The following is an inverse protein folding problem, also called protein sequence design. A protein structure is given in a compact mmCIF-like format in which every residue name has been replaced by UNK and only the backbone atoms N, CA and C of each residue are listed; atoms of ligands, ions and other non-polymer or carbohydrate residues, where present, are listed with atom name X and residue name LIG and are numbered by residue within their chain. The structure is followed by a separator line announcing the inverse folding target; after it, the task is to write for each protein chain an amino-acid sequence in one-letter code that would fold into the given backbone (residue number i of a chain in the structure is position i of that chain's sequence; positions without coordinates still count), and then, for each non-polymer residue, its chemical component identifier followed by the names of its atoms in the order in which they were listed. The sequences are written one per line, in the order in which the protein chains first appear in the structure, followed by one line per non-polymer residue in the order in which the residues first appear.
data_IF_287546083206
#
_entry.id   IF_287546083206
#
_cell.length_a   1.000
_cell.length_b   1.000
_cell.length_c   1.000
_cell.angle_alpha   90.00
_cell.angle_beta   90.00
_cell.angle_gamma   90.00
#
_symmetry.space_group_name_H-M   'P 1'
#
loop_
_entity.id
_entity.type
_entity.pdbx_description
1 polymer ?
#
# COMPACT_ATOMS: atom_id res chain seq x y z
N UNK A 1 51.20 16.30 25.31
CA UNK A 1 50.59 15.18 24.15
C UNK A 1 49.41 14.76 24.14
N UNK A 2 48.36 15.58 25.16
CA UNK A 2 47.13 14.78 25.50
C UNK A 2 46.05 15.77 24.87
N UNK A 3 46.37 16.84 23.71
CA UNK A 3 44.80 17.33 23.23
C UNK A 3 44.65 16.29 21.54
N UNK A 4 45.57 15.30 21.25
CA UNK A 4 45.48 14.26 20.22
C UNK A 4 44.58 13.74 20.63
N UNK A 5 44.30 13.06 21.91
CA UNK A 5 43.79 12.12 22.03
C UNK A 5 42.03 12.82 22.20
N UNK A 6 41.63 13.89 22.82
CA UNK A 6 40.58 14.10 23.32
C UNK A 6 39.50 14.49 21.35
N UNK A 7 40.79 15.03 20.70
CA UNK A 7 39.86 15.40 19.08
C UNK A 7 39.59 13.61 18.42
N UNK A 8 40.22 12.54 18.76
CA UNK A 8 39.65 10.99 18.39
C UNK A 8 38.57 10.62 19.31
N UNK A 9 38.19 10.87 20.34
CA UNK A 9 37.49 10.62 21.75
C UNK A 9 36.13 11.61 21.09
N UNK A 10 36.15 12.70 20.92
CA UNK A 10 34.98 13.21 19.96
C UNK A 10 34.25 12.76 18.42
N UNK A 11 35.32 12.66 17.88
CA UNK A 11 35.14 12.22 16.90
C UNK A 11 34.17 10.53 17.01
N UNK A 12 34.83 10.11 17.90
CA UNK A 12 34.08 8.42 17.94
C UNK A 12 32.41 8.53 19.03
N UNK A 13 32.33 9.75 19.42
CA UNK A 13 31.30 9.80 20.19
C UNK A 13 30.61 10.88 18.94
N UNK A 14 30.44 11.38 18.03
CA UNK A 14 29.66 12.20 17.16
C UNK A 14 29.29 10.41 16.42
N UNK A 15 30.30 10.00 15.97
CA UNK A 15 29.51 8.36 15.22
C UNK A 15 28.18 7.51 15.93
N UNK A 16 28.53 7.85 17.00
CA UNK A 16 27.37 7.12 18.11
C UNK A 16 25.80 7.88 17.48
N UNK A 17 25.45 9.22 17.16
CA UNK A 17 24.36 9.41 17.05
C UNK A 17 23.66 9.51 15.54
N UNK A 18 23.93 8.84 14.98
CA UNK A 18 23.40 8.21 14.04
C UNK A 18 22.38 7.48 14.27
N UNK A 19 21.46 7.56 15.40
CA UNK A 19 20.14 6.41 15.50
C UNK A 19 19.57 7.36 14.12
N UNK A 20 19.36 6.19 13.56
CA UNK A 20 18.35 6.90 12.50
C UNK A 20 16.94 6.88 12.78
N UNK A 21 17.03 8.23 12.78
CA UNK A 21 15.19 8.57 13.01
C UNK A 21 14.68 8.12 11.78
N UNK A 22 14.04 6.74 11.85
CA UNK A 22 13.00 5.99 11.30
C UNK A 22 11.84 6.51 11.24
N UNK A 23 10.87 6.48 10.35
CA UNK A 23 9.43 6.90 10.54
C UNK A 23 8.65 6.30 11.59
N UNK A 24 9.24 5.71 12.42
CA UNK A 24 8.63 4.24 13.55
C UNK A 24 8.50 3.48 12.88
N UNK A 25 8.35 3.29 11.24
CA UNK A 25 7.71 2.69 10.46
C UNK A 25 6.43 2.63 9.83
N UNK A 26 6.15 4.24 9.78
CA UNK A 26 4.83 4.52 9.29
C UNK A 26 4.57 4.48 7.62
N UNK A 27 5.57 4.19 6.81
CA UNK A 27 5.77 4.37 5.68
C UNK A 27 6.09 2.19 5.23
N UNK A 28 6.16 1.68 5.90
CA UNK A 28 6.51 0.56 5.85
C UNK A 28 5.40 -0.39 4.91
N UNK A 29 5.56 -1.43 3.99
CA UNK A 29 4.95 -2.36 3.61
C UNK A 29 5.26 -4.22 4.19
N UNK A 30 4.63 -4.94 4.59
CA UNK A 30 4.84 -5.94 4.92
C UNK A 30 3.92 -6.78 4.63
N UNK A 31 3.87 -8.34 4.67
CA UNK A 31 2.80 -9.04 4.66
C UNK A 31 2.20 -9.22 6.43
N UNK A 32 0.75 -8.46 5.74
CA UNK A 32 -0.33 -8.60 7.00
C UNK A 32 0.23 -7.26 7.95
N UNK A 33 1.03 -6.23 7.42
CA UNK A 33 1.01 -4.66 7.40
C UNK A 33 1.53 -3.61 6.65
N UNK A 34 0.41 -2.53 6.92
CA UNK A 34 0.37 -1.22 6.21
C UNK A 34 0.94 -0.01 7.38
N UNK A 35 2.04 0.44 7.17
CA UNK A 35 2.64 1.13 8.52
C UNK A 35 2.59 0.93 9.59
N UNK A 36 1.05 1.76 10.42
CA UNK A 36 0.20 1.16 11.86
C UNK A 36 -0.36 0.25 11.67
N UNK A 37 -0.75 0.19 10.49
CA UNK A 37 -2.46 -0.91 10.49
C UNK A 37 -2.04 -2.61 10.37
N UNK A 38 -2.81 -2.84 10.88
CA UNK A 38 -2.11 -4.80 11.18
C UNK A 38 -4.15 -5.56 11.30
N UNK A 39 -4.27 -6.78 10.72
CA UNK A 39 -5.24 -7.52 10.49
C UNK A 39 -6.16 -7.57 11.73
N UNK A 40 -5.62 -7.02 12.83
CA UNK A 40 -6.16 -6.54 13.90
C UNK A 40 -7.25 -5.24 14.70
N UNK A 41 -6.17 -4.18 13.70
CA UNK A 41 -6.58 -3.11 13.69
C UNK A 41 -8.47 -2.94 13.39
N UNK A 42 -8.62 -2.13 13.95
CA UNK A 42 -10.29 -1.86 14.21
C UNK A 42 -10.88 -0.37 13.09
N UNK A 43 -11.68 -0.42 13.01
CA UNK A 43 -11.96 0.76 12.03
C UNK A 43 -11.80 2.26 13.18
N UNK A 44 -12.53 1.79 14.69
CA UNK A 44 -12.37 3.29 15.39
C UNK A 44 -10.81 3.18 15.97
N UNK A 45 -10.29 2.47 15.49
CA UNK A 45 -8.52 2.97 16.08
C UNK A 45 -7.95 3.57 15.08
N UNK A 46 -8.74 4.04 14.09
CA UNK A 46 -7.85 4.84 12.87
C UNK A 46 -7.83 6.17 13.05
N UNK A 47 -9.05 6.75 14.10
CA UNK A 47 -9.02 8.26 14.21
C UNK A 47 -7.56 8.51 15.58
N UNK A 48 -7.09 7.22 16.03
CA UNK A 48 -6.13 7.34 16.73
C UNK A 48 -4.89 7.01 15.98
N UNK A 49 -4.60 6.33 15.19
CA UNK A 49 -3.15 6.05 14.39
C UNK A 49 -3.08 7.32 13.44
N UNK A 50 -4.21 7.79 12.90
CA UNK A 50 -4.51 9.04 11.94
C UNK A 50 -4.34 10.15 12.62
N UNK A 51 -3.87 9.98 14.26
CA UNK A 51 -4.54 11.54 14.95
C UNK A 51 -4.04 12.80 13.90
N UNK A 52 -2.93 12.85 13.53
CA UNK A 52 -2.33 13.59 12.98
C UNK A 52 -2.53 14.10 10.94
N UNK A 53 -3.28 12.84 10.94
CA UNK A 53 -3.83 12.86 9.09
C UNK A 53 -5.32 13.32 9.07
N UNK A 54 -5.98 13.52 8.02
CA UNK A 54 -7.40 13.89 7.77
C UNK A 54 -7.83 12.43 7.25
N UNK A 55 -8.83 12.01 7.82
CA UNK A 55 -10.08 10.48 7.45
C UNK A 55 -11.24 11.07 7.11
N UNK A 56 -11.08 11.22 5.93
CA UNK A 56 -12.83 11.10 4.71
C UNK A 56 -13.41 9.96 4.47
N UNK A 57 -14.79 9.47 4.98
CA UNK A 57 -15.39 8.33 5.57
C UNK A 57 -16.60 8.55 4.09
N UNK A 58 -16.50 7.51 3.75
CA UNK A 58 -17.09 7.45 2.52
C UNK A 58 -17.81 6.05 2.58
N UNK A 59 -19.32 6.58 3.10
CA UNK A 59 -20.07 5.24 4.05
C UNK A 59 -20.89 4.77 3.23
N UNK A 60 -21.54 3.78 2.82
CA UNK A 60 -22.53 3.07 2.07
C UNK A 60 -23.46 3.39 2.79
N UNK A 61 -25.04 3.01 2.07
CA UNK A 61 -25.98 2.66 3.11
C UNK A 61 -26.23 1.44 3.62
N UNK A 62 -25.16 0.45 3.64
CA UNK A 62 -24.53 -0.74 3.93
C UNK A 62 -26.28 -1.59 4.19
N UNK A 63 -26.55 -2.62 4.86
CA UNK A 63 -27.72 -3.69 4.88
C UNK A 63 -28.92 -2.71 5.00
N UNK A 64 -28.95 -1.48 5.48
CA UNK A 64 -30.44 -0.49 5.20
C UNK A 64 -30.80 0.09 3.99
N UNK A 65 -29.88 -0.25 3.00
CA UNK A 65 -30.02 0.90 1.97
C UNK A 65 -30.77 -0.23 1.24
N UNK A 66 -31.84 0.30 0.52
CA UNK A 66 -32.82 -0.23 -0.83
C UNK A 66 -31.84 -0.19 -1.86
N UNK A 67 -30.66 0.03 -1.66
CA UNK A 67 -29.77 -0.37 -3.56
C UNK A 67 -29.32 -2.02 -2.86
N UNK A 68 -29.23 -2.27 -4.17
CA UNK A 68 -28.74 -3.59 -4.21
C UNK A 68 -27.95 -4.14 -5.03
N UNK A 69 -26.65 -3.52 -5.22
CA UNK A 69 -25.48 -2.73 -5.65
C UNK A 69 -24.70 -2.03 -4.66
N UNK A 70 -24.25 -2.58 -3.59
CA UNK A 70 -23.84 -1.63 -2.74
C UNK A 70 -22.45 -1.56 -2.56
N UNK A 71 -21.73 -0.23 -2.52
CA UNK A 71 -20.04 0.28 -2.48
C UNK A 71 -19.86 -0.29 -1.65
N UNK A 72 -18.28 -0.41 -1.01
CA UNK A 72 -17.90 -0.75 0.39
C UNK A 72 -17.88 0.13 0.89
N UNK A 73 -17.87 0.41 2.37
CA UNK A 73 -17.10 1.68 2.93
C UNK A 73 -15.84 2.02 2.74
N UNK A 74 -15.37 3.09 2.59
CA UNK A 74 -14.20 3.50 2.45
C UNK A 74 -13.50 4.68 3.08
N UNK A 75 -12.61 4.63 3.49
CA UNK A 75 -11.98 5.62 4.47
C UNK A 75 -10.54 6.23 3.89
N UNK A 76 -10.68 7.20 3.18
CA UNK A 76 -9.74 7.92 3.04
C UNK A 76 -8.91 8.71 3.72
N UNK A 77 -7.57 8.35 3.62
CA UNK A 77 -6.48 8.98 4.78
C UNK A 77 -5.48 10.04 4.05
N UNK A 78 -5.71 11.18 4.43
CA UNK A 78 -4.87 12.42 3.71
C UNK A 78 -4.07 13.19 4.62
N UNK A 79 -2.90 13.27 4.40
CA UNK A 79 -1.70 14.18 5.02
C UNK A 79 -2.25 15.63 5.37
N UNK A 80 -1.76 16.40 6.22
CA UNK A 80 -2.15 18.04 6.28
C UNK A 80 -1.60 18.84 5.19
N UNK A 81 -1.40 18.28 3.78
CA UNK A 81 -1.29 19.28 2.56
C UNK A 81 -2.39 18.22 1.66
N UNK A 82 -3.23 17.58 2.21
CA UNK A 82 -4.03 16.97 1.22
C UNK A 82 -3.82 15.97 0.65
N UNK A 83 -2.25 15.75 0.72
CA UNK A 83 -1.94 14.30 -0.04
C UNK A 83 -2.29 13.07 0.05
N UNK A 84 -3.50 11.71 -1.05
CA UNK A 84 -3.96 10.69 -0.35
C UNK A 84 -3.10 9.99 0.08
N UNK A 85 -2.77 9.34 0.84
CA UNK A 85 -1.64 8.20 1.50
C UNK A 85 -2.40 7.04 1.33
N UNK A 86 -3.41 6.67 2.00
CA UNK A 86 -4.01 5.30 1.73
C UNK A 86 -5.89 5.30 1.89
N UNK A 87 -6.64 4.35 0.76
CA UNK A 87 -8.06 4.12 1.25
C UNK A 87 -7.73 2.97 1.64
N UNK A 88 -8.32 2.95 2.98
CA UNK A 88 -8.56 2.23 3.77
C UNK A 88 -10.50 0.98 3.58
N UNK A 89 -10.53 -0.34 3.10
CA UNK A 89 -11.87 -0.97 3.56
C UNK A 89 -12.05 -2.24 4.48
N UNK A 90 -12.91 -2.14 4.97
CA UNK A 90 -13.51 -2.35 6.05
C UNK A 90 -13.96 -4.30 5.47
N UNK A 91 -13.37 -5.31 6.63
CA UNK A 91 -14.67 -6.76 6.76
C UNK A 91 -15.87 -6.26 6.46
N UNK A 92 -16.73 -5.42 7.47
CA UNK A 92 -17.78 -5.26 7.11
C UNK A 92 -18.23 -4.10 7.63
N UNK A 93 -19.55 -3.67 6.67
CA UNK A 93 -19.90 -2.42 6.43
C UNK A 93 -20.48 -1.58 7.96
N UNK A 94 -20.08 0.02 7.81
CA UNK A 94 -20.94 0.79 9.31
C UNK A 94 -21.02 -0.43 10.69
N UNK A 95 -19.77 -0.96 10.62
CA UNK A 95 -19.28 -1.59 11.87
C UNK A 95 -18.15 -1.10 12.39
N UNK A 96 -17.89 0.00 13.38
CA UNK A 96 -16.19 0.61 13.83
C UNK A 96 -15.54 -0.39 14.47
N UNK A 97 -16.04 -1.44 15.07
CA UNK A 97 -15.39 -2.68 15.87
C UNK A 97 -14.92 -3.87 14.70
N UNK A 98 -15.56 -3.56 13.39
CA UNK A 98 -14.74 -4.30 12.09
C UNK A 98 -13.33 -4.35 11.99
N UNK A 99 -12.47 -5.14 11.76
CA UNK A 99 -11.14 -5.11 11.20
C UNK A 99 -10.99 -5.04 9.88
N UNK A 100 -10.12 -4.42 8.98
CA UNK A 100 -9.45 -3.93 7.82
C UNK A 100 -9.54 -5.45 6.84
N UNK A 101 -10.13 -5.07 5.80
CA UNK A 101 -10.23 -5.91 4.65
C UNK A 101 -9.09 -6.19 3.50
N UNK A 102 -8.69 -4.41 3.42
CA UNK A 102 -7.68 -4.11 2.60
C UNK A 102 -7.84 -2.81 2.58
N UNK A 103 -6.16 -2.72 2.05
CA UNK A 103 -5.72 -0.97 2.26
C UNK A 103 -5.08 -1.14 0.51
N UNK A 104 -5.72 -0.02 -0.04
CA UNK A 104 -4.89 0.66 -1.27
C UNK A 104 -4.12 1.71 -0.79
N UNK A 105 -2.88 1.73 -1.60
CA UNK A 105 -2.11 2.36 -1.37
C UNK A 105 -1.57 3.73 -2.71
N UNK A 106 -1.76 5.23 -2.39
CA UNK A 106 -1.90 6.31 -2.44
C UNK A 106 -0.55 6.98 -2.92
N UNK A 107 0.62 6.50 -2.02
CA UNK A 107 2.08 7.73 -1.58
C UNK A 107 2.97 6.79 -1.53
N UNK A 108 4.30 7.19 -2.64
CA UNK A 108 5.18 6.34 -3.03
C UNK A 108 6.45 6.35 -1.81
N UNK A 109 6.00 7.16 -0.56
CA UNK A 109 6.70 6.61 0.45
C UNK A 109 6.34 5.06 1.29
N UNK A 110 5.47 5.07 1.02
CA UNK A 110 4.94 3.04 1.14
C UNK A 110 6.03 2.39 0.54
N UNK A 111 6.56 1.89 1.38
CA UNK A 111 7.44 0.87 0.42
C UNK A 111 7.57 -0.12 0.89
N UNK A 112 7.80 -1.49 0.16
CA UNK A 112 8.14 -2.73 0.99
C UNK A 112 9.89 -2.92 1.31
N UNK A 113 10.01 -4.16 2.21
CA UNK A 113 11.40 -4.40 2.29
C UNK A 113 12.33 -4.18 0.67
N UNK A 114 11.51 -4.74 -0.74
CA UNK A 114 12.35 -4.64 -2.02
C UNK A 114 11.92 -3.46 -2.24
N UNK A 115 11.57 -2.64 -1.80
CA UNK A 115 11.88 -1.09 -2.10
C UNK A 115 10.45 -0.76 -3.29
N UNK A 116 9.83 -1.77 -3.25
CA UNK A 116 8.11 -1.43 -4.14
C UNK A 116 7.58 -0.55 -3.54
N UNK A 117 6.87 0.26 -4.35
CA UNK A 117 5.85 1.51 -3.99
C UNK A 117 5.18 1.71 -5.37
N UNK A 118 4.47 2.84 -5.23
CA UNK A 118 3.14 2.58 -6.07
C UNK A 118 3.52 3.38 -7.48
N UNK A 119 4.97 3.61 -7.79
CA UNK A 119 5.80 4.55 -8.94
C UNK A 119 6.57 3.24 -9.53
N UNK A 120 6.58 1.87 -9.06
CA UNK A 120 7.48 0.83 -9.30
C UNK A 120 6.87 0.38 -10.89
N UNK A 121 8.20 0.04 -11.48
CA UNK A 121 7.59 -0.60 -12.64
C UNK A 121 7.27 -1.84 -12.50
N UNK A 122 6.65 -2.34 -13.75
CA UNK A 122 6.48 -4.24 -13.67
C UNK A 122 7.97 -5.08 -13.85
N UNK A 123 8.94 -4.54 -14.27
CA UNK A 123 10.34 -4.96 -14.32
C UNK A 123 10.39 -5.10 -12.70
N UNK A 124 10.55 -4.06 -12.27
CA UNK A 124 10.84 -4.02 -10.75
C UNK A 124 10.02 -4.89 -9.85
N UNK A 125 9.03 -4.59 -9.76
CA UNK A 125 7.79 -6.10 -9.06
C UNK A 125 8.34 -7.59 -9.64
N UNK A 126 8.71 -7.85 -10.52
CA UNK A 126 8.57 -9.19 -11.36
C UNK A 126 10.14 -9.80 -10.91
N UNK A 127 11.10 -8.79 -10.46
CA UNK A 127 12.72 -9.23 -9.81
C UNK A 127 12.45 -9.65 -8.66
N UNK A 128 11.35 -8.65 -7.96
CA UNK A 128 12.01 -8.89 -6.41
C UNK A 128 10.54 -9.59 -5.58
N UNK A 129 9.33 -10.52 -6.18
CA UNK A 129 8.79 -10.77 -5.58
C UNK A 129 7.93 -12.09 -6.70
N UNK A 130 7.57 -13.28 -5.89
CA UNK A 130 6.83 -14.30 -6.75
C UNK A 130 5.66 -13.32 -6.79
N UNK A 131 5.35 -13.65 -8.49
CA UNK A 131 4.05 -13.29 -9.12
C UNK A 131 3.41 -14.40 -9.31
N UNK A 132 2.59 -15.00 -8.65
CA UNK A 132 1.47 -16.48 -8.26
C UNK A 132 1.07 -17.00 -9.71
N UNK A 133 0.03 -15.44 -9.88
CA UNK A 133 -0.65 -15.54 -10.68
C UNK A 133 -1.04 -14.53 -11.67
N UNK A 134 -1.59 -14.51 -12.34
CA UNK A 134 -2.05 -13.38 -13.10
C UNK A 134 -3.54 -13.22 -13.78
N UNK A 135 -4.42 -12.83 -13.34
CA UNK A 135 -5.61 -12.31 -13.85
C UNK A 135 -6.32 -11.45 -14.46
N UNK A 136 -6.63 -11.38 -15.74
CA UNK A 136 -7.64 -10.43 -16.35
C UNK A 136 -9.21 -9.71 -16.24
N UNK A 137 -8.97 -9.12 -16.35
CA UNK A 137 -10.69 -8.25 -16.56
C UNK A 137 -10.52 -7.79 -17.85
N UNK A 138 -11.44 -7.08 -18.34
CA UNK A 138 -11.67 -6.12 -19.51
C UNK A 138 -10.67 -5.43 -20.08
N UNK A 139 -10.01 -4.72 -18.54
CA UNK A 139 -9.42 -3.38 -19.08
C UNK A 139 -7.96 -3.40 -17.90
N UNK A 140 -7.88 -4.60 -17.50
CA UNK A 140 -6.93 -4.94 -16.23
C UNK A 140 -5.89 -6.05 -16.17
N UNK A 141 -4.77 -6.24 -15.61
CA UNK A 141 -4.05 -7.53 -15.65
C UNK A 141 -4.16 -7.35 -14.02
N UNK A 142 -4.53 -8.08 -13.54
CA UNK A 142 -3.64 -8.37 -12.17
C UNK A 142 -2.89 -8.87 -11.44
N UNK A 143 -2.13 -8.63 -10.97
CA UNK A 143 -1.07 -9.68 -10.54
C UNK A 143 -1.68 -9.94 -9.35
N UNK A 144 -1.18 -11.37 -8.52
CA UNK A 144 -1.01 -11.63 -6.97
C UNK A 144 0.25 -11.97 -6.67
N UNK A 145 0.38 -11.40 -5.80
CA UNK A 145 2.07 -11.02 -4.90
C UNK A 145 1.65 -11.65 -3.47
N UNK A 146 2.34 -13.23 -3.22
CA UNK A 146 2.22 -14.15 -2.34
C UNK A 146 2.99 -13.16 -1.11
N UNK A 147 4.30 -12.46 -1.26
CA UNK A 147 5.27 -12.37 -0.57
C UNK A 147 4.46 -11.22 0.54
N UNK A 148 3.57 -10.04 -0.12
CA UNK A 148 2.56 -9.28 0.95
C UNK A 148 1.47 -9.73 0.54
N UNK A 149 0.87 -10.82 0.26
CA UNK A 149 -1.37 -10.72 0.44
C UNK A 149 -1.16 -9.61 -0.52
N UNK A 150 -0.55 -8.91 -1.64
CA UNK A 150 -1.02 -8.04 -2.52
C UNK A 150 -1.84 -8.25 -3.74
N UNK A 151 -2.39 -7.41 -4.13
CA UNK A 151 -2.98 -7.27 -5.66
C UNK A 151 -2.29 -5.71 -6.18
N UNK A 152 -1.72 -6.30 -7.02
CA UNK A 152 -1.40 -4.79 -8.24
C UNK A 152 -1.96 -5.34 -10.13
N UNK A 153 -2.76 -4.16 -10.04
CA UNK A 153 -3.30 -4.06 -11.28
C UNK A 153 -2.73 -3.30 -12.57
N UNK A 154 -2.20 -3.51 -13.33
CA UNK A 154 -1.57 -2.92 -14.72
C UNK A 154 -3.04 -2.77 -15.87
N UNK A 155 -3.04 -1.56 -16.33
CA UNK A 155 -4.20 -1.16 -17.19
C UNK A 155 -3.72 -1.57 -18.74
N UNK A 156 -4.47 -2.75 -19.53
CA UNK A 156 -4.50 -3.42 -20.58
C UNK A 156 -4.12 -1.74 -21.60
N UNK A 157 -4.23 -1.34 -21.39
CA UNK A 157 -3.42 0.15 -22.51
C UNK A 157 -2.20 0.02 -22.25
N UNK A 158 -1.49 -0.33 -21.09
CA UNK A 158 -0.01 -0.02 -21.06
C UNK A 158 0.83 -1.44 -21.22
N UNK A 159 -0.13 -2.34 -21.91
CA UNK A 159 0.23 -3.51 -22.14
C UNK A 159 0.66 -3.55 -23.79
N UNK A 160 0.13 -2.45 -24.88
CA UNK A 160 -0.35 -2.47 -26.05
C UNK A 160 -1.78 -2.97 -26.45
N UNK A 161 -2.46 -3.55 -25.85
CA UNK A 161 -3.50 -3.90 -26.08
C UNK A 161 -4.94 -2.92 -26.09
N UNK A 162 -6.04 -3.08 -26.94
CA UNK A 162 -7.28 -2.21 -26.67
C UNK A 162 -7.76 -2.67 -25.46
N UNK A 163 -8.52 -1.35 -25.06
CA UNK A 163 -10.07 -1.42 -23.91
C UNK A 163 -10.65 -2.10 -24.56
N UNK A 164 -11.13 -2.69 -23.37
CA UNK A 164 -12.58 -4.21 -23.37
C UNK A 164 -12.57 -5.09 -24.29
N UNK A 165 -10.62 -5.71 -24.08
CA UNK A 165 -10.52 -7.27 -24.78
C UNK A 165 -10.63 -7.93 -23.69
N UNK A 166 -11.43 -9.30 -23.95
CA UNK A 166 -11.81 -10.76 -23.20
C UNK A 166 -9.90 -11.26 -23.51
N UNK A 167 -9.19 -11.05 -23.81
CA UNK A 167 -7.75 -11.44 -24.23
C UNK A 167 -7.09 -11.70 -22.78
N UNK A 168 -6.60 -12.89 -22.13
CA UNK A 168 -5.95 -13.46 -21.15
C UNK A 168 -4.34 -12.57 -21.33
N UNK A 169 -3.73 -11.77 -20.28
CA UNK A 169 -2.52 -11.59 -20.43
C UNK A 169 -1.95 -12.32 -19.63
N UNK A 170 -0.80 -13.04 -20.00
CA UNK A 170 -0.13 -13.33 -19.77
C UNK A 170 1.48 -12.57 -19.07
N UNK A 171 1.97 -13.40 -17.81
CA UNK A 171 3.37 -12.92 -17.09
C UNK A 171 4.25 -12.18 -18.33
N UNK A 172 4.59 -13.05 -19.69
CA UNK A 172 5.64 -12.53 -20.25
C UNK A 172 5.09 -11.95 -21.47
N UNK A 173 3.79 -11.22 -21.34
CA UNK A 173 3.31 -10.32 -22.03
C UNK A 173 3.24 -8.57 -21.80
N UNK A 174 3.48 -8.67 -20.29
CA UNK A 174 3.72 -7.49 -19.73
C UNK A 174 5.06 -6.53 -20.10
N UNK A 175 5.26 -5.67 -20.64
CA UNK A 175 6.52 -4.59 -20.73
C UNK A 175 7.07 -4.29 -19.39
N UNK A 176 8.23 -4.51 -19.39
CA UNK A 176 9.26 -4.47 -18.43
C UNK A 176 8.85 -2.47 -17.58
N UNK A 177 8.20 -1.46 -18.29
CA UNK A 177 8.03 -0.30 -18.12
C UNK A 177 6.96 -0.38 -17.68
N UNK A 178 6.04 -1.14 -17.98
CA UNK A 178 4.61 -0.77 -17.66
C UNK A 178 4.43 -0.80 -16.34
N UNK A 179 3.61 0.27 -16.09
CA UNK A 179 3.39 1.31 -14.72
C UNK A 179 2.10 0.31 -13.65
N UNK A 180 2.00 -0.02 -12.57
CA UNK A 180 0.48 0.02 -11.92
C UNK A 180 -0.52 0.91 -12.28
N UNK A 181 -1.66 0.39 -12.14
CA UNK A 181 -2.91 1.32 -12.04
C UNK A 181 -3.25 1.29 -10.88
N UNK A 182 -3.05 0.60 -9.54
CA UNK A 182 -3.35 0.30 -8.50
C UNK A 182 -2.35 -0.89 -7.30
N UNK A 183 -2.41 -0.69 -6.32
CA UNK A 183 -2.02 -1.28 -5.08
C UNK A 183 -2.00 -1.61 -3.84
N UNK A 184 -3.07 -2.88 -3.67
CA UNK A 184 -4.25 -3.37 -2.56
C UNK A 184 -2.91 -4.45 -2.05
N UNK A 185 -3.12 -4.38 -0.83
CA UNK A 185 -2.85 -5.07 0.22
C UNK A 185 -3.78 -5.59 1.21
N UNK A 186 -4.01 -6.94 0.88
CA UNK A 186 -5.41 -7.48 1.70
C UNK A 186 -4.84 -7.99 2.90
N UNK A 187 -6.02 -7.95 3.95
CA UNK A 187 -5.43 -8.74 5.32
C UNK A 187 -6.64 -9.63 5.25
N UNK A 188 -5.94 -10.80 5.90
CA UNK A 188 -7.18 -12.05 6.11
C UNK A 188 -7.77 -11.94 7.48
#
# INVERSE_FOLDING_TARGET
MIKKNILSIVLIACSLLIVSCGDGGKFKIEKGKVGHLTPKTTIDELDHIFKNDSIVKNLSEGALGDNYFQDDDEYLIFEKGGKHLLTIIPKEQLDSVSTIKSIEIHDVRFKTETAINVNSSFSEINVNNNINRVESTFSTATLFIDDLNATIAIDKEELGLKDFTTQKVTLEQIPDLAKMKSFIVWFN
#
